data_IF_580798563971
#
_entry.id   IF_580798563971
#
_cell.length_a   1.000
_cell.length_b   1.000
_cell.length_c   1.000
_cell.angle_alpha   90.00
_cell.angle_beta   90.00
_cell.angle_gamma   90.00
#
_symmetry.space_group_name_H-M   'P 1'
#
loop_
_entity.id
_entity.type
_entity.pdbx_description
1 polymer ?
#
# COMPACT_ATOMS: atom_id res chain seq x y z
N UNK A 1 -51.35 4.29 1.15
CA UNK A 1 -50.01 4.33 1.39
C UNK A 1 -48.69 4.83 1.01
N UNK A 2 -48.55 5.92 1.04
CA UNK A 2 -47.04 6.55 0.20
C UNK A 2 -46.17 6.14 0.97
N UNK A 3 -45.22 5.37 0.10
CA UNK A 3 -43.97 5.05 0.42
C UNK A 3 -42.90 5.99 0.04
N UNK A 4 -42.44 7.15 1.15
CA UNK A 4 -42.04 8.21 0.48
C UNK A 4 -40.53 7.42 0.19
N UNK A 5 -40.16 7.05 -0.96
CA UNK A 5 -38.92 6.80 -1.32
C UNK A 5 -38.29 7.83 -1.65
N UNK A 6 -37.48 8.26 -0.44
CA UNK A 6 -36.29 9.69 -0.40
C UNK A 6 -34.92 9.15 0.76
N UNK A 7 -34.95 8.01 0.71
CA UNK A 7 -34.02 7.48 1.88
C UNK A 7 -32.54 7.37 1.42
N UNK A 8 -32.34 7.59 0.24
CA UNK A 8 -31.19 7.06 -0.45
C UNK A 8 -30.44 8.56 -0.15
N UNK A 9 -30.55 9.60 -0.09
CA UNK A 9 -29.92 10.88 -0.40
C UNK A 9 -28.99 11.09 0.78
N UNK A 10 -30.10 10.83 2.32
CA UNK A 10 -29.95 10.73 3.89
C UNK A 10 -28.83 9.56 4.10
N UNK A 11 -28.98 8.41 2.86
CA UNK A 11 -28.05 7.69 3.33
C UNK A 11 -26.36 7.53 2.39
N UNK A 12 -26.59 8.08 1.58
CA UNK A 12 -25.55 9.27 0.90
C UNK A 12 -24.75 9.95 1.64
N UNK A 13 -25.54 10.97 2.69
CA UNK A 13 -24.96 11.92 3.48
C UNK A 13 -24.52 11.51 4.73
N UNK A 14 -24.81 10.15 5.32
CA UNK A 14 -24.31 9.45 6.42
C UNK A 14 -23.45 8.44 5.79
N UNK A 15 -23.13 8.10 4.53
CA UNK A 15 -22.08 7.14 4.06
C UNK A 15 -20.97 8.23 4.01
N UNK A 16 -20.93 9.66 3.78
CA UNK A 16 -20.15 10.41 3.15
C UNK A 16 -19.52 10.64 4.84
N UNK A 17 -20.66 11.11 5.75
CA UNK A 17 -19.98 11.48 7.28
C UNK A 17 -18.86 10.35 7.50
N UNK A 18 -19.51 9.53 7.36
CA UNK A 18 -18.59 8.24 8.14
C UNK A 18 -17.24 7.62 7.13
N UNK A 19 -17.22 8.11 5.96
CA UNK A 19 -16.07 7.35 5.18
C UNK A 19 -14.77 9.30 5.69
N UNK A 20 -15.51 10.08 5.80
CA UNK A 20 -14.45 11.19 6.15
C UNK A 20 -14.36 11.09 7.69
N UNK A 21 -15.33 10.54 8.51
CA UNK A 21 -14.65 10.60 9.88
C UNK A 21 -13.74 9.18 9.85
N UNK A 22 -13.46 8.10 9.60
CA UNK A 22 -13.05 7.27 9.19
C UNK A 22 -11.54 7.21 8.38
N UNK A 23 -11.92 8.29 7.66
CA UNK A 23 -10.24 9.31 7.17
C UNK A 23 -9.98 9.83 7.80
N UNK A 24 -10.22 11.36 8.47
CA UNK A 24 -9.76 11.53 9.62
C UNK A 24 -9.03 10.96 10.93
N UNK A 25 -9.74 10.15 11.11
CA UNK A 25 -9.06 8.97 12.26
C UNK A 25 -7.80 8.36 11.60
N UNK A 26 -7.47 8.11 10.60
CA UNK A 26 -6.44 7.08 10.17
C UNK A 26 -5.30 8.26 9.50
N UNK A 27 -6.07 9.47 9.00
CA UNK A 27 -5.15 10.88 8.89
C UNK A 27 -4.47 10.80 9.98
N UNK A 28 -5.01 11.24 11.39
CA UNK A 28 -4.73 11.81 12.30
C UNK A 28 -3.30 10.15 13.58
N UNK A 29 -4.08 9.24 13.18
CA UNK A 29 -3.42 8.21 13.62
C UNK A 29 -2.00 7.32 12.56
N UNK A 30 -1.98 7.40 11.81
CA UNK A 30 -1.26 7.12 10.80
C UNK A 30 -0.15 7.77 9.59
N UNK A 31 -1.03 9.27 9.39
CA UNK A 31 0.28 9.95 8.35
C UNK A 31 1.27 10.15 9.43
N UNK A 32 1.44 10.49 10.73
CA UNK A 32 2.70 11.00 11.35
C UNK A 32 3.87 9.89 11.46
N UNK A 33 2.95 8.96 10.95
CA UNK A 33 4.05 7.24 11.29
C UNK A 33 4.38 7.09 9.26
N UNK A 34 3.84 7.40 8.30
CA UNK A 34 4.30 7.54 7.10
C UNK A 34 5.54 7.71 6.86
N UNK A 35 6.47 8.36 7.22
CA UNK A 35 7.84 8.54 7.31
C UNK A 35 8.82 7.42 7.92
N UNK A 36 7.82 7.07 8.95
CA UNK A 36 8.64 5.71 9.39
C UNK A 36 8.68 4.51 8.67
N UNK A 37 9.57 4.35 7.51
CA UNK A 37 10.20 2.94 6.80
C UNK A 37 10.04 2.07 7.94
N UNK A 38 10.05 1.80 9.01
CA UNK A 38 10.35 0.66 10.21
C UNK A 38 11.42 -0.41 9.64
N UNK A 39 10.55 -1.60 10.26
CA UNK A 39 10.93 -2.63 9.72
C UNK A 39 9.76 -3.66 9.43
N UNK A 40 8.81 -3.12 8.37
CA UNK A 40 7.59 -3.42 8.19
C UNK A 40 8.00 -4.99 6.58
N UNK A 41 7.33 -5.38 6.41
CA UNK A 41 7.64 -6.62 5.38
C UNK A 41 7.98 -5.88 3.88
N UNK A 42 7.00 -4.84 3.52
CA UNK A 42 7.82 -4.13 2.48
C UNK A 42 8.85 -3.37 2.31
N UNK A 43 9.29 -2.60 3.43
CA UNK A 43 10.46 -1.79 3.49
C UNK A 43 11.77 -3.00 3.88
N UNK A 44 11.70 -4.36 4.15
CA UNK A 44 12.49 -4.73 4.42
C UNK A 44 12.55 -5.57 2.99
N UNK A 45 11.75 -5.89 2.63
CA UNK A 45 11.95 -6.83 1.13
C UNK A 45 12.37 -5.28 0.44
N UNK A 46 11.99 -4.53 -0.05
CA UNK A 46 13.09 -3.28 -0.75
C UNK A 46 14.42 -3.70 -0.49
N UNK A 47 14.83 -3.53 1.16
CA UNK A 47 16.18 -3.99 1.17
C UNK A 47 16.61 -5.08 0.75
N UNK A 48 15.91 -6.11 0.67
CA UNK A 48 16.63 -7.18 0.12
C UNK A 48 16.73 -7.21 -1.57
N UNK A 49 15.53 -6.53 -2.52
CA UNK A 49 15.64 -6.43 -3.59
C UNK A 49 17.32 -4.99 -3.81
N UNK A 50 17.43 -4.16 -3.13
CA UNK A 50 18.69 -3.21 -3.17
C UNK A 50 19.29 -3.89 -2.97
N UNK A 51 19.93 -5.07 -2.28
CA UNK A 51 20.83 -6.51 -2.06
C UNK A 51 21.03 -7.09 -3.42
N UNK A 52 19.89 -7.34 -3.91
CA UNK A 52 19.82 -8.20 -5.01
C UNK A 52 20.79 -7.23 -6.28
N UNK A 53 20.31 -6.13 -6.33
CA UNK A 53 20.83 -5.10 -7.17
C UNK A 53 22.02 -4.85 -7.26
N UNK A 54 22.81 -5.01 -6.02
CA UNK A 54 23.82 -4.54 -5.63
C UNK A 54 25.02 -5.47 -5.83
N UNK A 55 24.09 -6.69 -5.74
CA UNK A 55 24.77 -8.09 -6.05
C UNK A 55 25.14 -8.67 -7.47
N UNK A 56 24.34 -7.89 -8.53
CA UNK A 56 24.25 -7.69 -9.55
C UNK A 56 23.17 -8.37 -10.35
N UNK A 57 21.90 -8.20 -9.69
CA UNK A 57 20.51 -8.48 -10.13
C UNK A 57 20.43 -7.27 -11.10
N UNK A 58 19.60 -7.75 -12.59
CA UNK A 58 19.45 -6.64 -13.76
C UNK A 58 19.15 -5.36 -12.96
N UNK A 59 18.90 -4.33 -13.48
CA UNK A 59 17.94 -3.54 -13.37
C UNK A 59 16.27 -3.28 -13.46
N UNK A 60 16.15 -4.11 -14.46
CA UNK A 60 14.78 -4.62 -14.86
C UNK A 60 14.60 -5.85 -14.16
N UNK A 61 14.66 -6.43 -13.50
CA UNK A 61 14.86 -7.89 -12.95
C UNK A 61 13.99 -7.81 -11.53
N UNK A 62 13.28 -7.31 -11.68
CA UNK A 62 12.10 -7.36 -10.08
C UNK A 62 11.39 -8.75 -9.76
N UNK A 63 12.80 -9.90 -9.71
CA UNK A 63 11.91 -11.43 -9.49
C UNK A 63 12.91 -11.56 -8.01
N UNK A 64 11.87 -11.83 -6.76
CA UNK A 64 12.29 -12.33 -5.97
C UNK A 64 12.05 -13.43 -5.73
N UNK A 65 13.57 -14.60 -6.21
CA UNK A 65 13.73 -15.78 -6.49
C UNK A 65 13.37 -16.04 -4.76
N UNK A 66 14.08 -16.06 -4.10
CA UNK A 66 13.83 -16.51 -2.51
C UNK A 66 12.59 -16.34 -2.06
N UNK A 67 11.04 -16.16 -2.13
CA UNK A 67 10.00 -15.63 -1.76
C UNK A 67 9.09 -16.65 -2.56
N UNK A 68 8.08 -17.02 -1.58
CA UNK A 68 6.99 -17.36 -2.45
C UNK A 68 6.98 -18.92 -2.28
N UNK A 69 6.77 -19.69 -3.74
CA UNK A 69 6.41 -20.80 -4.29
C UNK A 69 7.82 -21.07 -5.11
N UNK A 70 7.85 -22.43 -5.51
CA UNK A 70 9.05 -22.51 -6.60
C UNK A 70 9.19 -21.70 -7.56
N UNK A 71 10.21 -20.87 -7.56
CA UNK A 71 10.47 -20.13 -8.99
C UNK A 71 10.30 -19.03 -8.54
N UNK A 72 9.79 -18.43 -7.28
CA UNK A 72 9.79 -16.98 -7.17
C UNK A 72 8.56 -15.76 -7.69
N UNK A 73 8.49 -14.74 -7.11
CA UNK A 73 7.44 -13.94 -8.04
C UNK A 73 8.02 -12.77 -8.26
N UNK A 74 7.57 -12.15 -8.92
CA UNK A 74 7.72 -10.64 -9.83
C UNK A 74 7.12 -9.42 -8.41
N UNK A 75 7.64 -8.51 -8.30
CA UNK A 75 7.55 -7.40 -7.35
C UNK A 75 7.08 -6.58 -8.56
N UNK A 76 5.67 -5.99 -7.51
CA UNK A 76 4.79 -5.47 -8.49
C UNK A 76 5.01 -3.39 -8.09
N UNK A 77 6.35 -3.57 -7.39
CA UNK A 77 6.89 -1.97 -7.62
C UNK A 77 7.67 -1.75 -8.21
N UNK A 78 8.23 -0.52 -8.42
CA UNK A 78 9.32 0.10 -9.22
C UNK A 78 10.45 0.52 -8.56
N UNK A 79 12.06 0.22 -8.75
CA UNK A 79 12.88 0.39 -8.18
C UNK A 79 13.36 1.61 -8.41
N UNK A 80 12.30 2.84 -8.54
CA UNK A 80 12.76 4.19 -8.88
C UNK A 80 13.54 5.18 -8.19
N UNK A 81 12.99 4.79 -6.64
CA UNK A 81 13.20 4.74 -5.87
C UNK A 81 14.60 4.71 -4.82
N UNK A 82 15.26 3.65 -5.91
CA UNK A 82 16.35 3.29 -5.05
C UNK A 82 17.59 3.71 -6.29
N UNK A 83 17.48 4.49 -7.49
CA UNK A 83 18.42 5.41 -7.99
C UNK A 83 18.82 6.42 -6.99
N UNK A 84 20.67 6.30 -7.01
CA UNK A 84 21.01 8.01 -6.58
C UNK A 84 20.49 9.17 -6.91
#
# INVERSE_FOLDING_TARGET
MTIQGTGWKHDLLLALCATLLVLAINAISGFPTIADLGADNDSMLRLVEVRDLLAGQGWFDLHQYRMGLTGGFVMHWSRLVDVP
#
